data_IF_733056981770
#
_entry.id   IF_733056981770
#
_cell.length_a   1.000
_cell.length_b   1.000
_cell.length_c   1.000
_cell.angle_alpha   90.00
_cell.angle_beta   90.00
_cell.angle_gamma   90.00
#
_symmetry.space_group_name_H-M   'P 1'
#
loop_
_entity.id
_entity.type
_entity.pdbx_description
1 polymer ?
#
# COMPACT_ATOMS: atom_id res chain seq x y z
N UNK A 1 -13.14 -22.07 7.28
CA UNK A 1 -13.70 -22.47 5.47
C UNK A 1 -12.81 -22.01 4.93
N UNK A 2 -12.00 -22.76 3.19
CA UNK A 2 -11.17 -22.17 2.33
C UNK A 2 -11.54 -20.92 1.66
N UNK A 3 -11.31 -19.91 1.89
CA UNK A 3 -11.48 -18.18 0.98
C UNK A 3 -11.58 -18.51 -0.26
N UNK A 4 -12.13 -17.84 -0.82
CA UNK A 4 -12.38 -18.16 -2.21
C UNK A 4 -11.16 -17.11 -2.66
N UNK A 5 -10.69 -17.66 -4.16
CA UNK A 5 -9.97 -17.07 -4.85
C UNK A 5 -10.27 -17.06 -5.95
N UNK A 6 -10.38 -15.64 -6.90
CA UNK A 6 -10.48 -15.77 -8.13
C UNK A 6 -9.11 -15.39 -9.10
N UNK A 7 -9.17 -15.97 -10.12
CA UNK A 7 -7.91 -15.86 -11.33
C UNK A 7 -8.27 -16.24 -12.59
N UNK A 8 -7.36 -14.78 -13.26
CA UNK A 8 -7.47 -14.79 -14.49
C UNK A 8 -6.09 -15.07 -14.94
N UNK A 9 -6.18 -15.23 -16.13
CA UNK A 9 -4.44 -15.73 -17.51
C UNK A 9 -4.92 -14.30 -18.09
N UNK A 10 -6.18 -13.42 -18.23
CA UNK A 10 -5.74 -12.34 -18.93
C UNK A 10 -5.56 -11.17 -18.42
N UNK A 11 -4.94 -10.36 -18.60
CA UNK A 11 -4.75 -9.25 -17.71
C UNK A 11 -4.85 -8.06 -18.19
N UNK A 12 -6.57 -7.19 -17.94
CA UNK A 12 -7.15 -6.33 -18.76
C UNK A 12 -7.65 -5.70 -17.49
N UNK A 13 -7.77 -4.29 -17.50
CA UNK A 13 -8.63 -3.22 -16.71
C UNK A 13 -9.96 -3.76 -16.26
N UNK A 14 -10.61 -4.33 -17.44
CA UNK A 14 -11.96 -5.29 -17.33
C UNK A 14 -11.97 -6.46 -16.64
N UNK A 15 -10.92 -6.96 -16.96
CA UNK A 15 -10.93 -8.07 -16.08
C UNK A 15 -10.52 -7.92 -14.75
N UNK A 16 -9.79 -7.04 -14.09
CA UNK A 16 -9.71 -6.65 -13.10
C UNK A 16 -10.96 -6.21 -12.12
N UNK A 17 -11.95 -5.10 -12.95
CA UNK A 17 -12.96 -5.39 -12.15
C UNK A 17 -14.24 -6.56 -12.47
N UNK A 18 -13.97 -7.07 -13.48
CA UNK A 18 -14.51 -8.27 -13.15
C UNK A 18 -14.74 -9.13 -12.09
N UNK A 19 -13.05 -9.80 -11.61
CA UNK A 19 -12.91 -10.29 -10.61
C UNK A 19 -13.16 -9.60 -9.18
N UNK A 20 -13.10 -7.92 -8.67
CA UNK A 20 -13.54 -7.33 -8.05
C UNK A 20 -15.22 -7.87 -7.75
N UNK A 21 -15.84 -7.80 -9.25
CA UNK A 21 -17.77 -7.98 -8.93
C UNK A 21 -17.38 -9.25 -8.58
N UNK A 22 -16.59 -9.83 -8.62
CA UNK A 22 -17.06 -11.70 -8.35
C UNK A 22 -16.79 -11.96 -6.54
N UNK A 23 -16.15 -10.99 -6.20
CA UNK A 23 -15.54 -10.66 -4.86
C UNK A 23 -17.61 -10.87 -4.27
N UNK A 24 -18.32 -9.88 -4.63
CA UNK A 24 -20.05 -9.11 -4.20
C UNK A 24 -19.72 -9.14 -2.57
N UNK A 25 -18.27 -8.35 -2.56
CA UNK A 25 -18.81 -7.42 -1.34
C UNK A 25 -18.79 -5.78 -1.80
N UNK A 26 -19.26 -5.28 -1.13
CA UNK A 26 -18.87 -3.71 -1.20
C UNK A 26 -18.16 -3.27 0.08
N UNK A 27 -17.86 -2.39 0.04
CA UNK A 27 -16.57 -1.39 0.91
C UNK A 27 -17.49 -0.07 1.29
N UNK A 28 -18.19 0.01 2.72
CA UNK A 28 -19.19 0.94 2.99
C UNK A 28 -18.41 1.99 3.37
N UNK A 29 -18.99 2.79 2.93
CA UNK A 29 -18.26 4.22 3.12
C UNK A 29 -17.15 5.16 2.50
N UNK A 30 -16.23 5.21 2.80
CA UNK A 30 -15.44 6.54 2.41
C UNK A 30 -14.17 5.51 2.10
N UNK A 31 -13.90 5.26 1.02
CA UNK A 31 -12.65 4.29 0.32
C UNK A 31 -11.55 4.35 -0.14
N UNK A 32 -10.56 3.79 0.71
CA UNK A 32 -9.09 4.39 0.62
C UNK A 32 -8.91 3.33 -0.41
N UNK A 33 -7.70 3.37 -1.81
CA UNK A 33 -7.80 2.71 -2.80
C UNK A 33 -6.31 2.51 -3.20
N UNK A 34 -5.79 1.12 -1.82
CA UNK A 34 -4.45 1.91 -2.25
C UNK A 34 -3.47 1.16 -3.18
N UNK A 35 -2.59 2.16 -3.75
CA UNK A 35 -2.03 1.51 -5.67
C UNK A 35 -0.34 1.73 -5.06
N UNK A 36 0.71 1.17 -6.25
CA UNK A 36 1.54 1.68 -5.76
C UNK A 36 1.80 2.88 -7.03
N UNK A 37 2.29 4.11 -6.74
CA UNK A 37 2.02 4.76 -8.35
C UNK A 37 3.51 4.77 -9.09
N UNK A 38 4.08 4.23 -8.79
CA UNK A 38 5.42 4.11 -9.46
C UNK A 38 6.86 4.39 -8.97
N UNK A 39 7.85 4.57 -9.34
CA UNK A 39 9.68 4.90 -9.16
C UNK A 39 9.74 5.85 -10.32
N UNK A 40 10.36 7.08 -9.86
CA UNK A 40 10.88 7.85 -11.20
C UNK A 40 11.69 7.39 -12.14
N UNK A 41 11.10 7.50 -13.04
CA UNK A 41 12.12 6.67 -14.31
C UNK A 41 11.75 5.30 -14.57
N UNK A 42 10.85 4.54 -13.81
CA UNK A 42 10.47 3.31 -13.74
C UNK A 42 9.54 3.20 -15.02
N UNK A 43 9.70 2.02 -15.80
CA UNK A 43 8.54 1.97 -16.83
C UNK A 43 7.43 0.79 -16.43
N UNK A 44 8.14 0.08 -15.64
CA UNK A 44 7.20 -1.42 -15.36
C UNK A 44 6.38 -0.85 -13.70
N UNK A 45 5.56 -0.15 -14.23
CA UNK A 45 4.46 -0.26 -13.13
C UNK A 45 3.04 -0.15 -13.81
N UNK A 46 1.60 -0.34 -13.58
CA UNK A 46 0.60 -0.85 -13.81
C UNK A 46 -0.13 0.95 -13.57
N UNK A 47 -0.54 1.39 -14.93
CA UNK A 47 -0.76 2.81 -15.67
C UNK A 47 -1.86 2.98 -14.41
N UNK A 48 -2.28 4.77 -14.37
CA UNK A 48 -3.45 4.80 -13.90
C UNK A 48 -5.14 4.45 -14.40
N UNK A 49 -5.15 4.39 -16.17
CA UNK A 49 -5.79 4.33 -16.80
C UNK A 49 -6.30 2.39 -16.81
N UNK A 50 -4.78 1.41 -16.48
CA UNK A 50 -5.05 0.27 -16.04
C UNK A 50 -6.12 0.08 -14.60
N UNK A 51 -6.44 0.85 -13.95
CA UNK A 51 -7.09 1.25 -12.68
C UNK A 51 -8.38 1.57 -12.71
N UNK A 52 -8.11 2.65 -13.37
CA UNK A 52 -9.49 3.37 -13.93
C UNK A 52 -10.91 2.49 -13.88
N UNK A 53 -11.24 1.68 -14.39
CA UNK A 53 -12.90 1.06 -14.13
C UNK A 53 -12.77 0.34 -13.09
N UNK A 54 -11.76 -0.15 -11.75
CA UNK A 54 -12.57 -0.44 -10.86
C UNK A 54 -12.36 0.27 -10.25
N UNK A 55 -11.49 1.36 -9.90
CA UNK A 55 -11.36 2.69 -9.04
C UNK A 55 -12.84 3.35 -9.37
N UNK A 56 -13.43 4.08 -10.23
CA UNK A 56 -14.41 4.15 -11.16
C UNK A 56 -15.89 3.62 -10.37
N UNK A 57 -15.94 2.20 -10.03
CA UNK A 57 -16.92 1.26 -9.90
C UNK A 57 -16.64 1.29 -8.31
N UNK A 58 -15.83 1.65 -7.80
CA UNK A 58 -15.82 1.60 -5.94
C UNK A 58 -16.28 3.39 -5.54
N UNK A 59 -15.50 4.20 -6.34
CA UNK A 59 -15.82 5.79 -5.81
C UNK A 59 -15.15 5.86 -4.83
N UNK A 60 -13.69 5.54 -4.95
CA UNK A 60 -12.79 5.52 -3.66
C UNK A 60 -11.46 7.03 -3.66
N UNK A 61 -10.81 7.08 -3.03
CA UNK A 61 -9.75 7.91 -2.74
C UNK A 61 -8.49 7.07 -3.13
N UNK A 62 -7.92 7.22 -4.41
CA UNK A 62 -6.34 7.05 -4.51
C UNK A 62 -5.25 6.97 -3.17
N UNK A 63 -4.44 6.35 -2.54
CA UNK A 63 -3.86 6.97 -1.38
C UNK A 63 -2.60 6.03 -2.14
N UNK A 64 -1.31 6.58 -1.23
CA UNK A 64 -0.33 6.45 -0.60
C UNK A 64 0.30 6.80 0.08
N UNK A 65 1.70 5.98 0.75
CA UNK A 65 2.64 7.03 1.66
C UNK A 65 4.09 7.36 1.11
N UNK A 66 4.55 8.31 1.56
CA UNK A 66 6.50 8.71 1.66
C UNK A 66 6.98 7.16 1.70
N UNK A 67 7.94 7.64 0.54
CA UNK A 67 9.14 6.02 1.60
C UNK A 67 10.41 6.89 2.46
N UNK A 68 10.63 5.60 2.87
CA UNK A 68 11.75 6.11 4.06
C UNK A 68 13.42 6.36 3.73
N UNK A 69 13.26 6.15 1.93
CA UNK A 69 14.53 5.75 1.39
C UNK A 69 14.55 7.18 0.44
N UNK A 70 15.55 7.85 -0.10
CA UNK A 70 15.81 8.92 -0.90
C UNK A 70 15.36 8.21 -2.23
N UNK A 71 14.39 9.30 -2.73
CA UNK A 71 14.15 9.75 -4.06
C UNK A 71 12.70 10.03 -4.38
N UNK A 72 12.14 10.22 -5.28
CA UNK A 72 10.98 11.73 -5.89
C UNK A 72 9.53 10.72 -4.71
N UNK A 73 9.78 9.73 -3.91
CA UNK A 73 8.39 9.47 -2.76
C UNK A 73 9.13 9.86 -1.64
N UNK A 74 9.78 10.84 -1.44
CA UNK A 74 10.21 10.65 0.32
C UNK A 74 10.23 12.09 0.95
N UNK A 75 9.20 12.78 0.25
CA UNK A 75 9.03 13.78 0.65
C UNK A 75 7.17 14.22 0.06
N UNK A 76 6.29 14.62 0.28
CA UNK A 76 4.81 14.60 0.20
C UNK A 76 5.12 15.73 -0.84
N UNK A 77 5.79 16.61 -1.33
CA UNK A 77 5.36 17.77 -2.12
C UNK A 77 6.12 17.37 -3.59
N UNK A 78 7.48 16.41 -3.56
CA UNK A 78 7.75 15.36 -4.51
C UNK A 78 6.86 14.26 -4.74
N UNK A 79 6.58 13.47 -3.70
CA UNK A 79 5.54 12.53 -4.18
C UNK A 79 3.99 12.67 -4.92
N UNK A 80 3.73 14.06 -4.49
CA UNK A 80 2.66 14.73 -5.10
C UNK A 80 3.01 15.11 -6.71
N UNK A 81 4.05 15.78 -7.02
CA UNK A 81 4.89 16.06 -8.40
C UNK A 81 4.82 14.70 -8.96
N UNK A 82 5.20 13.40 -8.28
CA UNK A 82 5.18 11.91 -8.86
C UNK A 82 4.00 11.43 -9.55
N UNK A 83 2.78 11.85 -8.70
CA UNK A 83 1.90 11.56 -9.12
C UNK A 83 1.41 12.20 -10.31
N UNK A 84 1.52 13.72 -10.52
CA UNK A 84 0.86 14.43 -11.76
C UNK A 84 1.96 13.66 -12.59
N UNK A 85 2.89 13.40 -12.60
CA UNK A 85 4.15 13.00 -13.90
C UNK A 85 3.48 11.68 -14.69
N UNK A 86 3.17 10.74 -13.38
CA UNK A 86 2.50 9.45 -13.90
C UNK A 86 1.22 9.27 -14.15
N UNK A 87 0.36 10.62 -14.24
CA UNK A 87 -0.75 10.78 -14.45
C UNK A 87 -1.96 10.20 -13.61
N UNK A 88 -1.29 9.84 -12.45
CA UNK A 88 -2.67 9.77 -11.59
C UNK A 88 -3.64 10.60 -11.15
N UNK A 89 -2.88 12.12 -10.60
CA UNK A 89 -3.93 13.06 -10.70
C UNK A 89 -4.84 13.75 -11.71
N UNK A 90 -4.55 13.06 -12.98
CA UNK A 90 -5.54 13.28 -14.58
C UNK A 90 -6.98 12.64 -13.90
N UNK A 91 -6.14 11.16 -13.24
CA UNK A 91 -7.83 10.26 -13.37
C UNK A 91 -8.63 10.11 -12.30
N UNK A 92 -8.29 10.41 -11.25
CA UNK A 92 -8.35 10.35 -9.48
C UNK A 92 -8.19 11.52 -8.54
N UNK A 93 -8.89 11.17 -7.55
CA UNK A 93 -8.52 12.45 -6.24
C UNK A 93 -7.41 11.33 -5.60
N UNK A 94 -6.43 11.65 -5.17
CA UNK A 94 -5.19 11.44 -4.76
C UNK A 94 -5.02 12.03 -3.42
N UNK A 95 -4.28 11.03 -2.40
CA UNK A 95 -4.51 11.46 -0.96
C UNK A 95 -2.66 10.63 -0.63
N UNK A 96 -2.18 11.05 -0.16
CA UNK A 96 -0.85 10.64 1.19
C UNK A 96 -1.22 10.78 2.55
N UNK A 97 -1.23 9.78 2.95
CA UNK A 97 -1.67 9.49 4.29
C UNK A 97 -0.87 9.44 4.95
N UNK A 98 0.25 10.15 4.90
CA UNK A 98 1.45 10.14 6.10
C UNK A 98 1.87 12.00 5.04
N UNK A 99 1.56 12.46 4.61
CA UNK A 99 1.52 14.10 4.15
C UNK A 99 1.24 14.70 5.29
N UNK A 100 1.15 14.85 6.39
CA UNK A 100 1.29 16.33 7.82
C UNK A 100 0.80 14.55 8.84
N UNK A 101 1.28 15.60 10.07
CA UNK A 101 1.12 15.30 11.49
C UNK A 101 1.59 13.88 11.95
N UNK A 102 1.35 13.65 13.19
CA UNK A 102 2.12 12.52 13.86
C UNK A 102 1.66 11.07 13.14
N UNK A 103 2.40 10.16 12.76
CA UNK A 103 1.98 8.64 12.76
C UNK A 103 0.57 8.84 13.24
N UNK A 104 -0.60 7.71 12.89
CA UNK A 104 -1.37 7.12 13.49
C UNK A 104 -0.69 5.45 13.66
N UNK A 105 -0.65 5.15 15.24
CA UNK A 105 -0.51 3.65 15.62
C UNK A 105 -1.10 2.97 15.78
N UNK A 106 -0.81 2.13 15.14
CA UNK A 106 -2.19 0.51 15.25
C UNK A 106 -1.04 -0.32 16.08
N UNK A 107 -1.85 -0.87 17.42
CA UNK A 107 -1.28 -2.06 17.88
C UNK A 107 -1.42 -3.66 17.30
N UNK A 108 -0.37 -4.46 17.73
CA UNK A 108 -0.26 -5.42 16.86
C UNK A 108 -0.16 -6.89 17.88
N UNK A 109 -1.81 -7.04 18.34
CA UNK A 109 -1.46 -7.73 19.76
C UNK A 109 -0.94 -9.21 19.31
N UNK A 110 0.34 -10.13 19.78
CA UNK A 110 0.42 -11.09 19.19
C UNK A 110 1.86 -11.06 18.10
N UNK A 111 2.34 -10.09 17.98
CA UNK A 111 3.52 -9.44 17.01
C UNK A 111 4.34 -10.57 17.48
N UNK A 112 4.89 -11.03 16.21
CA UNK A 112 6.57 -12.23 16.68
C UNK A 112 7.52 -10.96 17.02
N UNK A 113 7.58 -10.04 15.91
CA UNK A 113 8.70 -9.20 16.07
C UNK A 113 8.66 -7.48 16.50
N UNK A 114 7.19 -7.13 15.89
CA UNK A 114 6.97 -5.33 16.08
C UNK A 114 5.75 -5.86 16.75
N UNK A 115 5.43 -4.93 18.11
CA UNK A 115 3.86 -5.04 18.36
C UNK A 115 3.57 -3.50 18.33
N UNK A 116 3.87 -2.81 17.25
CA UNK A 116 3.24 -1.36 16.72
C UNK A 116 3.40 -1.22 15.17
N UNK A 117 2.45 -0.87 14.52
CA UNK A 117 2.73 -0.06 13.10
C UNK A 117 2.12 1.29 13.15
N UNK A 118 3.09 2.00 12.74
CA UNK A 118 3.42 3.67 12.35
C UNK A 118 2.44 3.58 11.08
N UNK A 119 1.41 4.01 10.41
CA UNK A 119 0.84 4.36 9.81
C UNK A 119 0.61 5.60 9.17
N UNK A 120 0.51 6.08 8.00
CA UNK A 120 -0.12 7.57 7.84
C UNK A 120 -1.23 7.96 8.43
N UNK A 121 -1.68 9.08 9.24
CA UNK A 121 -2.30 9.26 9.65
C UNK A 121 -4.12 9.35 9.31
N UNK A 122 -4.01 9.61 7.91
CA UNK A 122 -4.99 9.98 7.56
C UNK A 122 -5.61 9.12 7.21
N UNK A 123 -4.94 7.94 7.07
CA UNK A 123 -5.56 6.32 7.48
C UNK A 123 -7.52 6.43 8.14
N UNK A 124 -7.34 7.19 9.06
CA UNK A 124 -8.36 7.05 9.67
C UNK A 124 -9.36 7.91 9.24
N UNK A 125 -9.34 8.98 8.42
CA UNK A 125 -10.07 9.70 7.41
C UNK A 125 -11.42 8.71 6.66
N UNK A 126 -10.68 7.07 6.57
CA UNK A 126 -11.42 6.07 5.81
C UNK A 126 -12.03 5.12 6.23
N UNK A 127 -13.15 4.47 5.84
CA UNK A 127 -14.01 3.40 6.37
C UNK A 127 -13.51 2.26 6.11
N UNK A 128 -13.10 2.33 4.65
CA UNK A 128 -12.70 0.64 3.87
C UNK A 128 -11.80 1.13 3.68
N UNK A 129 -10.59 -0.03 3.20
CA UNK A 129 -9.46 -0.31 2.06
C UNK A 129 -9.70 -1.41 1.13
N UNK A 130 -9.70 -0.71 -0.22
CA UNK A 130 -9.18 -1.83 -1.27
C UNK A 130 -7.68 -1.62 -1.51
N UNK A 131 -7.29 -2.58 -1.64
CA UNK A 131 -5.60 -2.76 -1.86
C UNK A 131 -5.61 -3.63 -3.73
N UNK A 132 -5.01 -2.53 -4.00
CA UNK A 132 -4.50 -2.74 -5.58
C UNK A 132 -3.33 -2.76 -5.99
N UNK A 133 -2.89 -4.57 -5.91
CA UNK A 133 -1.28 -4.57 -5.62
C UNK A 133 -0.94 -5.09 -7.29
N UNK A 134 0.01 -4.46 -7.67
CA UNK A 134 1.16 -4.87 -8.54
C UNK A 134 1.80 -6.16 -7.93
N UNK A 135 1.10 -7.65 -8.68
CA UNK A 135 2.46 -8.59 -8.10
C UNK A 135 4.09 -8.64 -9.17
N UNK A 136 4.93 -8.55 -8.55
CA UNK A 136 6.11 -8.37 -8.68
C UNK A 136 7.18 -8.71 -8.30
N UNK A 137 8.34 -9.57 -8.04
CA UNK A 137 9.53 -9.85 -7.59
C UNK A 137 10.00 -8.80 -6.72
N UNK A 138 10.54 -9.04 -5.92
CA UNK A 138 11.17 -7.82 -4.47
C UNK A 138 12.75 -8.14 -3.82
N UNK A 139 13.28 -7.53 -4.11
CA UNK A 139 14.70 -7.88 -3.34
C UNK A 139 14.58 -8.38 -2.02
N UNK A 140 14.17 -7.68 -0.97
CA UNK A 140 14.02 -7.82 0.21
C UNK A 140 12.96 -8.43 0.78
N UNK A 141 11.53 -8.62 0.58
CA UNK A 141 10.39 -9.37 0.78
C UNK A 141 10.03 -10.37 0.15
N UNK A 142 11.04 -10.98 -1.23
CA UNK A 142 10.88 -12.11 -2.39
C UNK A 142 9.76 -11.82 -2.96
N UNK A 143 8.64 -11.45 -2.42
CA UNK A 143 7.68 -10.71 -3.82
C UNK A 143 6.68 -9.26 -3.03
N UNK A 144 6.91 -8.71 -3.92
CA UNK A 144 5.65 -7.57 -3.83
C UNK A 144 4.28 -7.90 -4.35
N UNK A 145 3.48 -7.60 -3.43
CA UNK A 145 1.74 -7.75 -3.80
C UNK A 145 1.00 -7.30 -2.43
N UNK A 146 -0.24 -8.05 -1.96
CA UNK A 146 -1.03 -7.31 -0.96
C UNK A 146 -0.39 -7.27 0.04
N UNK A 147 0.09 -8.46 0.87
CA UNK A 147 0.81 -8.67 2.02
C UNK A 147 1.25 -6.90 1.96
N UNK A 148 2.52 -6.84 1.45
CA UNK A 148 3.41 -5.51 1.24
C UNK A 148 2.78 -4.51 1.40
N UNK A 149 1.54 -4.47 0.72
CA UNK A 149 0.84 -3.13 0.27
C UNK A 149 0.31 -2.81 1.71
N UNK A 150 -0.30 -3.77 2.20
CA UNK A 150 -1.13 -3.67 3.57
C UNK A 150 -0.24 -3.49 4.75
N UNK A 151 1.06 -3.92 4.61
CA UNK A 151 2.29 -3.47 5.81
C UNK A 151 2.86 -2.09 5.21
N UNK A 152 3.66 -2.32 4.30
CA UNK A 152 4.87 -1.47 4.37
C UNK A 152 4.32 0.13 3.23
N UNK A 153 3.25 -0.59 2.41
CA UNK A 153 2.38 0.04 1.51
C UNK A 153 1.53 1.34 2.06
N UNK A 154 0.78 1.48 3.63
CA UNK A 154 0.60 2.10 4.49
C UNK A 154 1.40 2.37 5.33
N UNK A 155 2.19 2.54 5.78
CA UNK A 155 3.07 2.51 6.72
C UNK A 155 3.65 4.22 6.64
N UNK A 156 3.49 4.80 7.40
CA UNK A 156 4.20 6.40 7.07
C UNK A 156 5.91 5.89 6.92
N UNK A 157 6.42 6.85 6.38
CA UNK A 157 8.04 6.78 6.06
C UNK A 157 8.86 6.42 7.45
N UNK A 158 8.32 6.87 8.32
CA UNK A 158 9.33 6.28 9.91
C UNK A 158 8.72 4.85 9.90
N UNK A 159 7.35 4.88 9.85
CA UNK A 159 6.52 3.10 9.77
C UNK A 159 7.30 2.44 9.08
N UNK A 160 7.42 2.77 8.17
CA UNK A 160 8.64 1.97 6.69
C UNK A 160 9.85 1.29 7.33
N UNK A 161 10.41 2.72 7.69
CA UNK A 161 11.96 2.38 8.50
C UNK A 161 12.02 1.59 9.85
N UNK A 162 10.81 1.54 10.13
CA UNK A 162 10.25 0.88 11.33
C UNK A 162 9.87 -1.09 11.78
N UNK A 163 9.35 -1.30 10.58
CA UNK A 163 9.26 -2.57 9.67
C UNK A 163 10.50 -3.14 9.10
N UNK A 164 11.28 -2.27 8.06
CA UNK A 164 12.58 -3.01 7.44
C UNK A 164 13.32 -3.00 8.40
N UNK A 165 13.50 -2.46 9.77
CA UNK A 165 14.64 -2.41 10.58
C UNK A 165 14.06 -3.32 11.54
N UNK A 166 12.88 -3.87 11.32
CA UNK A 166 12.42 -4.93 12.65
C UNK A 166 12.29 -4.69 14.02
N UNK A 167 11.79 -3.21 14.17
CA UNK A 167 11.60 -2.43 15.02
C UNK A 167 12.46 -1.53 15.39
N UNK A 168 13.52 -1.38 14.92
CA UNK A 168 14.40 -0.53 14.97
C UNK A 168 15.03 -0.21 13.68
N UNK A 169 14.54 1.52 13.77
CA UNK A 169 14.71 2.39 12.20
C UNK A 169 15.73 2.33 11.50
N UNK A 170 16.95 2.66 12.43
CA UNK A 170 18.68 2.41 12.20
C UNK A 170 18.66 1.74 11.58
N UNK A 171 18.09 0.27 11.71
CA UNK A 171 18.84 -1.03 10.65
C UNK A 171 17.84 -1.21 9.68
N UNK A 172 17.62 0.10 8.84
CA UNK A 172 16.38 -0.06 7.64
C UNK A 172 17.20 -0.78 6.78
N UNK A 173 18.40 -0.95 6.63
CA UNK A 173 19.67 -2.02 5.69
C UNK A 173 20.32 -2.78 6.13
N UNK A 174 20.23 -3.02 7.33
CA UNK A 174 20.83 -4.14 7.62
C UNK A 174 20.11 -4.97 8.92
N UNK A 175 19.13 -4.94 8.88
CA UNK A 175 18.02 -6.04 9.86
C UNK A 175 18.06 -7.53 9.38
N UNK A 176 17.97 -8.71 10.14
CA UNK A 176 17.74 -9.42 9.75
C UNK A 176 16.87 -10.29 8.69
N UNK A 177 16.69 -10.62 7.68
CA UNK A 177 15.89 -10.84 6.34
C UNK A 177 15.01 -11.45 7.18
N UNK A 178 14.67 -12.45 7.79
CA UNK A 178 13.26 -13.31 8.41
C UNK A 178 12.76 -12.61 9.79
N UNK A 179 13.38 -11.56 10.64
CA UNK A 179 12.60 -10.70 11.09
C UNK A 179 11.77 -9.84 10.44
N UNK A 180 12.84 -8.92 9.05
CA UNK A 180 12.19 -7.74 8.24
C UNK A 180 10.62 -9.07 7.90
N UNK A 181 10.65 -10.09 7.35
CA UNK A 181 9.39 -10.27 6.82
C UNK A 181 8.72 -11.00 7.59
N UNK A 182 8.82 -11.09 8.82
CA UNK A 182 8.03 -11.10 10.33
C UNK A 182 7.46 -9.84 10.40
N UNK A 183 8.41 -9.06 10.57
CA UNK A 183 7.71 -7.68 10.45
C UNK A 183 6.74 -6.90 9.54
N UNK A 184 6.95 -7.69 8.80
CA UNK A 184 6.06 -7.25 7.29
C UNK A 184 4.64 -7.83 7.53
N UNK A 185 4.66 -9.17 8.20
CA UNK A 185 3.35 -9.72 8.21
C UNK A 185 2.56 -9.42 9.55
N UNK A 186 3.43 -8.74 10.64
CA UNK A 186 3.35 -8.55 11.64
C UNK A 186 2.83 -6.99 11.76
N UNK A 187 2.69 -5.74 10.66
CA UNK A 187 2.29 -5.49 10.36
C UNK A 187 1.15 -5.36 9.66
N UNK A 188 1.14 -6.23 8.97
CA UNK A 188 -0.16 -6.38 7.58
C UNK A 188 -1.40 -6.91 8.54
N UNK A 189 -1.49 -7.42 9.88
CA UNK A 189 -2.42 -8.26 11.08
C UNK A 189 -3.10 -6.88 11.31
N UNK A 190 -2.03 -5.57 11.85
CA UNK A 190 -2.83 -4.63 12.63
C UNK A 190 -3.84 -3.58 11.46
N UNK A 191 -4.08 -4.15 10.36
CA UNK A 191 -4.86 -3.62 9.14
C UNK A 191 -6.35 -4.62 8.56
N UNK A 192 -5.80 -5.81 9.08
CA UNK A 192 -7.34 -6.60 8.62
C UNK A 192 -8.34 -7.07 9.92
N UNK A 193 -8.25 -6.66 10.75
CA UNK A 193 -8.61 -7.00 12.09
C UNK A 193 -9.34 -5.17 12.45
#
# INVERSE_FOLDING_TARGET
MASKVYFSKTITAEKVLQMYTLLGKQLPGKVAIKVHSGEEGNQNFLRPDFWKPVVDHVGGTVVECNTAYPGQRNTTKKHLKLFETHGWSRYFTVDLLDAEGPDLVLDIPGGKVIQKNYVGKDLMNYDSLLVLSHFKGHPMGGYGGALKQLSIGIASAHGKAYIHGAGEPAKIWTANQDDFKRSMADAAMSVVE
#
